data_IF_712761338706
#
_entry.id   IF_712761338706
#
_cell.length_a   1.000
_cell.length_b   1.000
_cell.length_c   1.000
_cell.angle_alpha   90.00
_cell.angle_beta   90.00
_cell.angle_gamma   90.00
#
_symmetry.space_group_name_H-M   'P 1'
#
loop_
_entity.id
_entity.type
_entity.pdbx_description
1 polymer ?
#
# COMPACT_ATOMS: atom_id res chain seq x y z
N UNK A 1 -12.49 -6.29 22.56
CA UNK A 1 -11.42 -5.30 22.89
C UNK A 1 -11.06 -4.49 21.06
N UNK A 2 -10.92 -3.47 20.87
CA UNK A 2 -10.29 -2.82 19.81
C UNK A 2 -8.83 -2.93 19.19
N UNK A 3 -8.71 -3.61 18.78
CA UNK A 3 -7.62 -3.65 17.69
C UNK A 3 -6.74 -2.65 17.93
N UNK A 4 -5.25 -2.70 18.32
CA UNK A 4 -4.50 -1.82 18.32
C UNK A 4 -4.05 -1.15 16.50
N UNK A 5 -3.44 0.30 16.85
CA UNK A 5 -2.98 0.66 15.24
C UNK A 5 -2.02 -0.30 15.09
N UNK A 6 -1.01 -0.98 15.82
CA UNK A 6 0.08 -1.53 14.68
C UNK A 6 -0.74 -2.98 14.61
N UNK A 7 -1.54 -4.22 15.12
CA UNK A 7 -2.69 -4.74 14.57
C UNK A 7 -3.74 -4.35 13.34
N UNK A 8 -4.14 -3.25 13.32
CA UNK A 8 -4.86 -3.40 12.20
C UNK A 8 -4.32 -2.99 11.15
N UNK A 9 -2.42 -2.20 11.36
CA UNK A 9 -2.22 -1.91 10.05
C UNK A 9 -1.28 -3.22 9.63
N UNK A 10 -0.93 -4.56 10.41
CA UNK A 10 -0.45 -5.70 10.35
C UNK A 10 -1.55 -6.48 9.32
N UNK A 11 -3.01 -6.70 9.95
CA UNK A 11 -3.87 -7.02 9.13
C UNK A 11 -4.26 -6.72 7.84
N UNK A 12 -3.27 -5.93 7.06
CA UNK A 12 -3.76 -5.36 5.39
C UNK A 12 -2.31 -6.22 4.78
N UNK A 13 -1.22 -6.40 6.03
CA UNK A 13 -0.60 -7.31 5.00
C UNK A 13 0.00 -8.51 5.00
N UNK A 14 -0.23 -9.18 6.35
CA UNK A 14 0.32 -10.65 6.42
C UNK A 14 -0.78 -11.64 5.85
N UNK A 15 -1.66 -11.55 5.65
CA UNK A 15 -2.96 -12.56 5.42
C UNK A 15 -2.94 -12.85 4.00
N UNK A 16 -3.92 -13.51 3.47
CA UNK A 16 -4.08 -13.78 2.28
C UNK A 16 -4.76 -12.97 1.24
N UNK A 17 -4.40 -12.56 -0.03
CA UNK A 17 -4.46 -11.06 -1.02
C UNK A 17 -5.94 -10.83 -0.49
N UNK A 18 -6.87 -11.63 -0.46
CA UNK A 18 -8.51 -11.59 0.17
C UNK A 18 -8.78 -11.11 1.41
N UNK A 19 -8.06 -11.16 2.38
CA UNK A 19 -8.51 -11.20 3.36
C UNK A 19 -7.50 -9.63 3.96
N UNK A 20 -6.47 -9.30 2.94
CA UNK A 20 -5.84 -8.35 3.66
C UNK A 20 -6.80 -6.96 2.42
N UNK A 21 -7.49 -7.52 1.39
CA UNK A 21 -8.00 -6.64 0.91
C UNK A 21 -9.58 -5.99 1.91
N UNK A 22 -9.75 -7.17 2.69
CA UNK A 22 -10.66 -6.73 2.91
C UNK A 22 -10.47 -6.09 4.48
N UNK A 23 -9.53 -6.09 4.99
CA UNK A 23 -9.07 -5.88 6.34
C UNK A 23 -8.50 -3.99 5.80
N UNK A 24 -8.47 -3.40 4.76
CA UNK A 24 -7.82 -2.68 4.01
C UNK A 24 -9.13 -1.92 3.94
N UNK A 25 -9.96 -2.13 3.31
CA UNK A 25 -11.23 -1.73 3.11
C UNK A 25 -11.88 -1.33 4.32
N UNK A 26 -12.04 -2.63 5.50
CA UNK A 26 -13.04 -1.97 6.78
C UNK A 26 -12.04 -0.82 7.28
N UNK A 27 -10.39 -0.58 7.40
CA UNK A 27 -10.03 -0.01 8.10
C UNK A 27 -9.89 1.72 7.89
N UNK A 28 -9.94 2.12 6.45
CA UNK A 28 -9.87 3.02 5.88
C UNK A 28 -11.42 3.98 5.71
N UNK A 29 -10.76 4.81 6.60
CA UNK A 29 -12.12 6.64 6.56
C UNK A 29 -12.63 6.82 4.99
N UNK A 30 -13.88 6.93 5.23
CA UNK A 30 -14.58 7.80 3.91
C UNK A 30 -13.71 8.30 3.20
N UNK A 31 -13.08 9.38 3.92
CA UNK A 31 -12.50 10.74 3.36
C UNK A 31 -10.54 10.73 3.31
N UNK A 32 -10.25 9.00 3.36
CA UNK A 32 -9.28 8.64 3.39
C UNK A 32 -8.28 9.66 2.65
N UNK A 33 -6.74 10.06 2.73
CA UNK A 33 -6.15 10.68 1.68
C UNK A 33 -5.09 9.99 1.72
N UNK A 34 -4.76 9.50 0.17
CA UNK A 34 -4.07 8.07 0.25
C UNK A 34 -2.98 8.75 -0.85
N UNK A 35 -1.72 9.08 -0.79
CA UNK A 35 -0.66 9.04 -2.03
C UNK A 35 -0.22 8.11 -1.93
N UNK A 36 0.14 8.25 -3.16
CA UNK A 36 1.31 7.55 -4.11
C UNK A 36 2.23 8.12 -4.28
N UNK A 37 3.79 7.95 -4.42
CA UNK A 37 4.99 8.23 -4.59
C UNK A 37 4.87 8.99 -6.28
N UNK A 38 5.26 10.73 -6.72
CA UNK A 38 4.80 10.69 -7.78
C UNK A 38 5.76 10.08 -9.05
N UNK A 39 7.05 9.26 -8.78
CA UNK A 39 7.34 8.67 -9.58
C UNK A 39 7.21 6.92 -9.90
N UNK A 40 6.07 6.85 -9.21
CA UNK A 40 5.56 5.36 -9.02
C UNK A 40 4.59 5.87 -10.53
N UNK A 41 4.23 4.80 -10.90
CA UNK A 41 3.06 4.60 -12.06
C UNK A 41 1.66 5.04 -11.91
N UNK A 42 1.08 4.76 -11.04
CA UNK A 42 0.01 5.45 -9.75
C UNK A 42 0.20 6.56 -9.15
N UNK A 43 1.04 7.16 -9.33
CA UNK A 43 1.33 8.34 -8.43
C UNK A 43 0.50 9.40 -8.73
N UNK A 44 0.29 10.26 -7.05
CA UNK A 44 -1.06 10.95 -6.68
C UNK A 44 -1.61 11.09 -5.81
N UNK A 45 -2.45 11.60 -5.20
CA UNK A 45 -3.41 12.05 -3.80
C UNK A 45 -4.89 11.14 -4.89
N UNK A 46 -5.15 10.14 -3.83
CA UNK A 46 -6.69 10.02 -4.02
C UNK A 46 -7.34 10.39 -2.53
N UNK A 47 -8.54 10.54 -3.04
CA UNK A 47 -9.60 10.81 -1.29
C UNK A 47 -10.24 9.83 -1.89
N UNK A 48 -10.52 9.44 -0.73
CA UNK A 48 -11.71 8.22 -0.37
C UNK A 48 -11.09 6.55 -0.94
N UNK A 49 -11.64 5.88 -0.21
CA UNK A 49 -11.76 4.59 -0.63
C UNK A 49 -12.20 4.07 -2.02
N UNK A 50 -13.24 4.88 -3.13
CA UNK A 50 -13.08 4.18 -4.04
C UNK A 50 -12.72 4.65 -5.68
N UNK A 51 -11.89 5.93 -4.99
CA UNK A 51 -11.18 6.19 -5.51
C UNK A 51 -9.82 6.27 -6.07
N UNK A 52 -9.29 5.06 -4.37
CA UNK A 52 -8.14 4.04 -4.64
C UNK A 52 -8.45 3.07 -5.14
N UNK A 53 -9.41 2.63 -4.57
CA UNK A 53 -9.78 0.82 -5.03
C UNK A 53 -9.83 1.30 -6.46
N UNK A 54 -10.27 2.42 -7.43
CA UNK A 54 -10.30 2.20 -9.12
C UNK A 54 -8.96 3.05 -9.51
N UNK A 55 -8.52 3.59 -9.26
CA UNK A 55 -7.39 4.22 -9.47
C UNK A 55 -5.68 3.42 -9.32
N UNK A 56 -5.88 2.88 -8.01
CA UNK A 56 -4.70 2.26 -7.49
C UNK A 56 -4.73 0.72 -7.49
N UNK A 57 -5.83 0.04 -6.80
CA UNK A 57 -5.70 -1.38 -6.49
C UNK A 57 -6.39 -1.87 -7.47
N UNK A 58 -7.29 -1.90 -8.35
CA UNK A 58 -7.25 -2.26 -9.58
C UNK A 58 -7.02 -2.26 -10.77
N UNK A 59 -5.95 -1.41 -10.87
CA UNK A 59 -4.79 -1.26 -11.78
C UNK A 59 -3.80 -1.98 -11.51
N UNK A 60 -2.98 -2.23 -10.20
CA UNK A 60 -2.27 -3.04 -9.71
C UNK A 60 -2.40 -4.89 -10.18
N UNK A 61 -4.33 -5.20 -10.01
CA UNK A 61 -4.56 -6.31 -10.25
C UNK A 61 -4.85 -6.38 -11.50
N UNK A 62 -4.74 -5.72 -12.36
CA UNK A 62 -5.07 -5.96 -14.17
C UNK A 62 -3.79 -5.51 -14.88
N UNK A 63 -3.07 -4.81 -14.06
CA UNK A 63 -1.69 -4.62 -15.31
C UNK A 63 -0.52 -5.40 -15.14
N UNK A 64 -0.74 -6.05 -13.37
CA UNK A 64 0.62 -7.06 -12.86
C UNK A 64 0.44 -8.59 -12.52
N UNK A 65 1.04 -9.06 -12.43
CA UNK A 65 1.31 -10.69 -12.18
C UNK A 65 1.98 -10.60 -10.66
N UNK A 66 0.89 -11.36 -9.62
CA UNK A 66 1.57 -11.56 -8.53
C UNK A 66 2.52 -10.53 -7.55
N UNK A 67 1.95 -8.86 -7.98
CA UNK A 67 2.04 -7.93 -7.18
C UNK A 67 1.72 -8.09 -5.53
N UNK A 68 2.65 -8.40 -4.78
CA UNK A 68 2.72 -8.36 -3.47
C UNK A 68 3.80 -6.92 -2.95
N UNK A 69 3.06 -6.79 -1.61
CA UNK A 69 3.82 -5.57 -0.66
C UNK A 69 4.04 -6.96 0.66
N UNK A 70 5.21 -7.16 0.64
CA UNK A 70 6.32 -7.96 1.99
C UNK A 70 6.91 -6.98 2.82
N UNK A 71 6.39 -6.82 4.27
CA UNK A 71 6.96 -5.95 5.28
C UNK A 71 8.11 -7.00 6.11
N UNK A 72 8.51 -6.01 6.29
CA UNK A 72 10.27 -6.90 7.08
C UNK A 72 10.43 -5.50 8.40
N UNK A 73 9.30 -4.99 8.53
CA UNK A 73 9.80 -4.17 9.61
C UNK A 73 8.96 -2.80 10.40
N UNK A 74 8.33 -3.18 11.09
CA UNK A 74 6.85 -2.13 11.66
C UNK A 74 7.59 -1.33 12.64
N UNK A 75 7.60 -0.19 12.71
CA UNK A 75 7.67 0.95 13.61
C UNK A 75 6.08 1.68 13.80
N UNK A 76 6.44 1.70 15.64
CA UNK A 76 5.06 2.87 15.88
C UNK A 76 5.94 3.87 16.44
N UNK A 77 4.87 4.82 16.01
CA UNK A 77 5.72 6.57 16.66
C UNK A 77 5.20 6.60 17.74
N UNK A 78 6.06 6.95 18.73
CA UNK A 78 5.93 7.34 20.01
C UNK A 78 5.28 8.38 20.23
N UNK A 79 4.00 8.31 20.79
CA UNK A 79 3.02 9.69 21.47
C UNK A 79 2.35 9.67 20.09
N UNK A 80 1.73 8.87 18.96
CA UNK A 80 1.19 10.00 17.90
C UNK A 80 0.50 8.28 17.43
N UNK A 81 -0.57 8.23 16.33
CA UNK A 81 -1.40 7.54 15.86
C UNK A 81 -0.54 7.29 14.51
N UNK A 82 0.48 6.69 14.25
CA UNK A 82 1.10 7.08 12.96
C UNK A 82 1.76 5.42 12.99
N UNK A 83 1.90 4.53 12.01
CA UNK A 83 2.48 2.99 11.98
C UNK A 83 3.06 3.65 10.17
N UNK A 84 5.17 3.40 10.32
CA UNK A 84 5.82 2.92 9.19
C UNK A 84 5.97 1.53 9.06
N UNK A 85 5.71 1.03 8.37
CA UNK A 85 6.02 -0.43 7.27
C UNK A 85 7.18 -0.05 6.18
N UNK A 86 8.38 -0.76 6.48
CA UNK A 86 9.14 -1.14 5.66
C UNK A 86 9.21 -2.50 4.71
N UNK A 87 9.28 -2.66 3.54
CA UNK A 87 9.31 -3.78 2.87
C UNK A 87 9.70 -3.98 1.70
N UNK A 88 9.56 -4.70 0.32
CA UNK A 88 9.47 -5.21 -0.48
C UNK A 88 8.34 -5.09 -1.46
N UNK A 89 7.85 -4.71 -2.53
CA UNK A 89 7.20 -4.80 -3.42
C UNK A 89 7.92 -6.36 -4.44
N UNK A 90 7.26 -6.84 -5.20
CA UNK A 90 7.40 -7.65 -6.09
C UNK A 90 6.25 -7.89 -6.67
N UNK A 91 6.69 -8.76 -8.06
CA UNK A 91 5.77 -9.02 -9.25
C UNK A 91 6.06 -9.09 -10.56
N UNK A 92 5.25 -9.56 -11.31
CA UNK A 92 5.62 -8.91 -12.72
C UNK A 92 5.16 -7.93 -14.05
N UNK A 93 5.16 -7.57 -14.43
CA UNK A 93 4.41 -6.40 -15.51
C UNK A 93 4.28 -7.26 -16.69
N UNK A 94 2.77 -7.22 -16.66
CA UNK A 94 2.60 -8.33 -17.92
C UNK A 94 3.07 -8.01 -19.16
N UNK A 95 2.49 -6.82 -19.46
CA UNK A 95 3.36 -6.09 -20.84
C UNK A 95 4.11 -7.13 -21.20
N UNK A 96 5.17 -6.42 -20.30
CA UNK A 96 6.75 -6.94 -20.99
C UNK A 96 7.64 -8.57 -20.16
N UNK A 97 6.54 -9.08 -19.48
CA UNK A 97 6.70 -10.14 -18.76
C UNK A 97 8.10 -9.96 -17.96
N UNK A 98 8.70 -8.66 -17.24
CA UNK A 98 9.86 -8.23 -16.57
C UNK A 98 9.18 -8.54 -15.03
N UNK A 99 9.94 -9.26 -14.15
CA UNK A 99 9.81 -9.02 -12.62
C UNK A 99 10.77 -8.17 -12.29
N UNK A 100 10.48 -7.78 -10.91
CA UNK A 100 10.77 -6.51 -10.20
C UNK A 100 11.08 -7.12 -8.58
N UNK A 101 11.67 -6.42 -7.70
CA UNK A 101 11.62 -6.16 -6.28
C UNK A 101 11.96 -5.22 -5.97
N UNK A 102 11.38 -4.29 -5.81
CA UNK A 102 11.35 -2.57 -5.24
C UNK A 102 11.24 -2.42 -3.27
N UNK A 103 12.35 -1.69 -3.00
CA UNK A 103 11.87 -0.95 -1.18
C UNK A 103 10.52 -0.28 -1.33
N UNK A 104 9.93 -0.48 -0.48
CA UNK A 104 9.02 0.64 -0.16
C UNK A 104 9.16 0.94 1.47
N UNK A 105 8.26 2.28 1.51
CA UNK A 105 7.96 2.60 3.03
C UNK A 105 6.76 3.13 2.98
N UNK A 106 5.52 2.86 3.61
CA UNK A 106 4.26 3.11 3.84
C UNK A 106 4.52 3.78 5.29
N UNK A 107 4.00 4.96 4.81
CA UNK A 107 3.09 5.87 6.49
C UNK A 107 2.02 5.77 6.52
N UNK A 108 1.17 5.33 7.44
CA UNK A 108 0.27 4.99 7.85
C UNK A 108 -0.30 6.20 9.04
N UNK A 109 -1.42 7.20 9.23
CA UNK A 109 -1.87 7.66 10.11
C UNK A 109 -3.52 7.08 10.34
N UNK A 110 -3.79 6.99 11.77
CA UNK A 110 -4.99 6.59 12.06
C UNK A 110 -5.97 7.24 13.26
N UNK A 111 -6.53 7.65 12.99
CA UNK A 111 -7.57 8.26 14.05
C UNK A 111 -8.86 7.07 14.82
N UNK A 112 -9.08 6.82 15.75
CA UNK A 112 -10.01 6.24 16.72
C UNK A 112 -10.26 4.85 15.68
N UNK A 113 -9.16 4.24 15.49
CA UNK A 113 -9.16 2.83 14.42
C UNK A 113 -9.29 3.03 13.07
N UNK A 114 -9.63 3.94 12.53
CA UNK A 114 -9.42 4.17 10.93
C UNK A 114 -8.28 4.84 10.53
N UNK A 115 -8.00 4.32 9.20
CA UNK A 115 -7.06 5.01 8.48
C UNK A 115 -7.42 6.32 8.19
N UNK A 116 -6.87 7.36 8.15
CA UNK A 116 -6.94 8.76 7.99
C UNK A 116 -6.05 9.16 6.63
N UNK A 117 -5.03 9.08 6.43
CA UNK A 117 -3.99 9.22 5.36
C UNK A 117 -2.94 7.57 5.11
N UNK A 118 -2.03 7.88 4.63
CA UNK A 118 -1.35 7.14 3.70
C UNK A 118 -0.01 7.72 2.69
N UNK A 119 0.48 7.92 3.02
CA UNK A 119 1.97 7.62 2.08
C UNK A 119 2.45 6.82 1.84
N UNK A 120 2.95 6.47 0.41
CA UNK A 120 4.10 5.54 -0.17
C UNK A 120 5.18 6.10 -0.62
N UNK A 121 6.36 5.51 -0.08
CA UNK A 121 7.77 6.12 -0.39
C UNK A 121 8.08 4.64 -1.31
N UNK A 122 8.68 4.97 -2.65
CA UNK A 122 9.06 3.44 -3.51
C UNK A 122 10.06 4.04 -4.35
N UNK A 123 11.08 2.80 -4.54
CA UNK A 123 12.39 2.98 -5.63
C UNK A 123 11.39 2.55 -7.21
N UNK A 124 10.77 4.13 -7.57
CA UNK A 124 10.06 3.80 -8.59
C UNK A 124 10.90 3.53 -9.82
N UNK A 125 12.12 3.98 -9.59
CA UNK A 125 12.91 4.05 -10.81
C UNK A 125 12.98 2.36 -11.69
N UNK A 126 13.19 1.25 -10.28
CA UNK A 126 13.12 -0.57 -10.60
C UNK A 126 11.52 -0.55 -10.86
N UNK A 127 10.60 0.01 -10.10
CA UNK A 127 9.32 -0.31 -10.82
C UNK A 127 9.09 0.11 -12.19
N UNK A 128 9.67 1.14 -12.59
CA UNK A 128 9.23 1.28 -13.88
C UNK A 128 10.07 1.11 -15.18
N UNK A 129 11.71 0.14 -14.54
CA UNK A 129 12.42 -0.24 -15.29
C UNK A 129 11.65 -1.78 -15.82
N UNK A 130 10.54 -2.31 -14.95
CA UNK A 130 9.89 -3.36 -15.29
C UNK A 130 8.81 -2.94 -16.37
N UNK A 131 8.33 -1.76 -16.59
CA UNK A 131 7.54 -2.10 -17.09
C UNK A 131 7.58 -1.29 -18.81
N UNK A 132 9.43 -1.13 -19.01
CA UNK A 132 10.07 -0.95 -20.28
C UNK A 132 9.99 -2.37 -20.85
N UNK A 133 10.03 -1.72 -22.29
CA UNK A 133 9.73 -3.37 -22.93
C UNK A 133 11.39 -3.33 -23.68
#
# INVERSE_FOLDING_TARGET
MPKSNLEIIRSTYEGSASSNAKHLEEALSEKVEWTEAEGFPYGGTYIGVEAIMENVFSRLGSEWDDYKASVNMYHEVNGKDVIIAEGVYSGGYKETGKLFEADFVHVWQLENGKIVKFKQYVDSYIVREAMKV
#
